data_IF_346301239888
#
_entry.id   IF_346301239888
#
_cell.length_a   1.000
_cell.length_b   1.000
_cell.length_c   1.000
_cell.angle_alpha   90.00
_cell.angle_beta   90.00
_cell.angle_gamma   90.00
#
_symmetry.space_group_name_H-M   'P 1'
#
loop_
_entity.id
_entity.type
_entity.pdbx_description
1 polymer ?
#
# COMPACT_ATOMS: atom_id res chain seq x y z
N UNK A 1 -14.93 -23.19 -1.74
CA UNK A 1 -15.95 -22.56 -0.60
C UNK A 1 -15.34 -21.03 -0.62
N UNK A 2 -15.79 -19.82 -1.03
CA UNK A 2 -15.64 -18.78 -0.48
C UNK A 2 -15.54 -18.21 0.66
N UNK A 3 -14.37 -17.74 1.55
CA UNK A 3 -14.29 -17.52 2.88
C UNK A 3 -15.40 -16.24 2.87
N UNK A 4 -16.66 -15.90 3.76
CA UNK A 4 -17.19 -15.01 3.72
C UNK A 4 -16.32 -14.06 4.23
N UNK A 5 -16.41 -12.28 3.67
CA UNK A 5 -15.74 -10.99 3.90
C UNK A 5 -16.26 -10.64 5.17
N UNK A 6 -16.94 -11.53 6.15
CA UNK A 6 -17.48 -11.26 7.27
C UNK A 6 -16.83 -11.57 9.03
N UNK A 7 -16.30 -10.67 9.33
CA UNK A 7 -15.11 -10.80 10.76
C UNK A 7 -13.68 -11.12 10.53
N UNK A 8 -13.18 -9.98 10.00
CA UNK A 8 -11.59 -9.48 9.98
C UNK A 8 -11.82 -9.03 11.17
N UNK A 9 -11.03 -9.13 12.29
CA UNK A 9 -10.59 -8.45 13.47
C UNK A 9 -10.03 -7.11 13.54
N UNK A 10 -10.29 -6.46 14.15
CA UNK A 10 -9.61 -4.76 13.93
C UNK A 10 -8.30 -4.78 14.22
N UNK A 11 -7.63 -4.04 13.88
CA UNK A 11 -6.09 -3.65 13.88
C UNK A 11 -5.89 -3.10 14.81
N UNK A 12 -4.85 -4.02 16.02
CA UNK A 12 -3.96 -3.07 16.98
C UNK A 12 -2.95 -2.85 16.33
N UNK A 13 -2.88 -1.23 15.66
CA UNK A 13 -1.57 -0.77 14.53
C UNK A 13 -0.54 -1.48 15.48
N UNK A 14 0.75 -1.31 14.56
CA UNK A 14 1.59 -2.50 15.29
C UNK A 14 2.86 -1.19 16.52
N UNK A 15 2.32 -1.31 17.76
CA UNK A 15 3.17 -0.58 18.75
C UNK A 15 4.53 -0.30 18.54
N UNK A 16 4.77 0.67 19.50
CA UNK A 16 6.38 0.49 19.50
C UNK A 16 6.27 -0.61 20.64
N UNK A 17 6.80 -1.73 20.55
CA UNK A 17 7.29 -2.92 21.43
C UNK A 17 8.14 -2.57 22.15
N UNK A 18 8.18 -1.91 23.27
CA UNK A 18 9.70 -1.27 24.20
C UNK A 18 9.84 -2.89 24.57
N UNK A 19 10.83 -3.36 24.57
CA UNK A 19 12.36 -4.03 25.38
C UNK A 19 12.35 -5.20 24.72
N UNK A 20 12.54 -5.68 23.32
CA UNK A 20 12.98 -6.82 23.31
C UNK A 20 14.37 -6.61 22.27
N UNK A 21 14.99 -7.87 22.57
CA UNK A 21 16.23 -7.64 21.58
C UNK A 21 15.52 -7.66 19.85
N UNK A 22 16.33 -5.97 19.53
CA UNK A 22 16.02 -5.78 18.63
C UNK A 22 16.33 -7.30 17.38
N UNK A 23 14.88 -7.84 16.57
CA UNK A 23 15.75 -8.79 15.80
C UNK A 23 15.78 -8.12 14.37
N UNK A 24 17.30 -8.58 13.86
CA UNK A 24 17.79 -7.68 12.43
C UNK A 24 16.74 -7.55 11.25
N UNK A 25 15.77 -8.50 11.11
CA UNK A 25 14.33 -8.61 9.82
C UNK A 25 13.39 -8.39 10.21
N UNK A 26 13.60 -7.63 11.58
CA UNK A 26 11.94 -7.53 12.52
C UNK A 26 11.83 -5.84 11.79
N UNK A 27 10.51 -5.28 11.31
CA UNK A 27 10.68 -3.85 10.92
C UNK A 27 9.78 -3.61 12.54
N UNK A 28 10.13 -3.58 13.59
CA UNK A 28 9.63 -2.68 14.76
C UNK A 28 9.69 -1.42 15.09
N UNK A 29 10.23 -0.39 14.11
CA UNK A 29 9.93 1.15 13.90
C UNK A 29 9.24 1.31 13.63
N UNK A 30 7.86 1.66 14.06
CA UNK A 30 6.97 2.56 13.38
C UNK A 30 6.51 3.79 14.08
N UNK A 31 6.23 4.93 13.23
CA UNK A 31 5.84 6.28 13.80
C UNK A 31 4.31 6.47 12.89
N UNK A 32 4.00 7.57 13.71
CA UNK A 32 2.47 7.70 13.69
C UNK A 32 2.83 9.46 13.47
N UNK A 33 2.60 9.05 11.90
CA UNK A 33 2.94 10.39 11.28
C UNK A 33 1.47 11.33 11.18
N UNK A 34 0.49 11.20 11.29
CA UNK A 34 -0.88 11.38 11.24
C UNK A 34 -1.54 11.15 12.44
N UNK A 35 -2.42 11.89 13.33
CA UNK A 35 -3.28 11.69 14.32
C UNK A 35 -4.43 12.61 14.27
N UNK A 36 -5.59 12.33 14.16
CA UNK A 36 -6.73 13.03 14.12
C UNK A 36 -7.94 12.38 14.41
N UNK A 37 -9.09 13.06 15.38
CA UNK A 37 -10.49 11.97 15.66
C UNK A 37 -10.67 11.19 14.80
N UNK A 38 -10.38 11.69 13.23
CA UNK A 38 -11.06 10.80 12.26
C UNK A 38 -9.81 9.36 11.68
N UNK A 39 -9.08 9.74 12.47
CA UNK A 39 -7.90 8.52 11.99
C UNK A 39 -6.86 8.78 12.14
N UNK A 40 -5.92 8.04 11.99
CA UNK A 40 -4.30 7.76 11.77
C UNK A 40 -3.63 7.44 10.56
N UNK A 41 -2.57 8.01 10.43
CA UNK A 41 -1.38 7.47 9.60
C UNK A 41 -0.24 6.96 10.05
N UNK A 42 0.40 5.62 10.23
CA UNK A 42 1.27 4.95 10.74
C UNK A 42 2.28 4.75 9.86
N UNK A 43 3.70 4.48 9.92
CA UNK A 43 4.98 4.35 8.72
C UNK A 43 5.70 3.52 9.40
N UNK A 44 5.79 2.51 8.93
CA UNK A 44 6.87 1.13 9.35
C UNK A 44 8.41 1.67 8.20
N UNK A 45 9.20 1.76 8.75
CA UNK A 45 9.95 2.48 8.23
C UNK A 45 11.04 0.84 7.98
N UNK A 46 11.64 1.07 6.45
CA UNK A 46 12.31 -0.26 6.31
C UNK A 46 13.81 -0.65 6.50
N UNK A 47 14.70 -0.72 7.20
CA UNK A 47 15.88 -1.21 7.37
C UNK A 47 16.58 -0.45 6.32
N UNK A 48 17.89 0.33 6.43
CA UNK A 48 18.69 0.87 5.86
C UNK A 48 19.89 -0.63 5.61
N UNK A 49 20.41 -1.00 4.43
CA UNK A 49 21.38 -2.67 4.60
C UNK A 49 22.36 -2.37 4.07
N UNK A 50 23.59 -2.32 4.16
CA UNK A 50 24.80 -2.02 3.97
C UNK A 50 24.92 -0.11 3.79
N UNK A 51 25.41 0.30 3.12
CA UNK A 51 25.56 1.31 2.46
C UNK A 51 24.24 2.03 1.83
N UNK A 52 23.26 1.42 1.44
CA UNK A 52 22.08 1.80 0.87
C UNK A 52 21.06 2.05 1.07
N UNK A 53 20.09 3.47 1.40
CA UNK A 53 18.89 3.30 1.65
C UNK A 53 17.49 2.33 1.85
N UNK A 54 16.98 2.65 2.78
CA UNK A 54 15.65 1.38 2.54
C UNK A 54 15.71 1.51 1.23
N UNK A 55 14.94 0.64 0.30
CA UNK A 55 14.57 0.78 -0.68
C UNK A 55 12.80 0.91 -0.32
N UNK A 56 12.18 0.60 0.55
CA UNK A 56 10.96 0.87 0.75
C UNK A 56 10.16 0.69 2.08
N UNK A 57 9.39 1.67 2.42
CA UNK A 57 8.80 2.06 3.52
C UNK A 57 7.15 1.08 3.76
N UNK A 58 6.64 0.85 4.81
CA UNK A 58 5.02 0.35 4.69
C UNK A 58 4.62 1.22 5.26
N UNK A 59 3.28 2.04 4.76
CA UNK A 59 2.47 2.68 5.82
C UNK A 59 0.78 2.04 5.99
N UNK A 60 0.34 2.22 7.19
CA UNK A 60 -1.17 1.46 7.39
C UNK A 60 -1.58 3.23 7.22
N UNK A 61 -3.18 2.98 6.83
CA UNK A 61 -4.11 4.49 6.46
C UNK A 61 -5.08 3.98 6.79
N UNK A 62 -5.29 3.95 8.59
CA UNK A 62 -6.88 3.52 9.25
C UNK A 62 -7.83 5.17 9.14
N UNK A 63 -9.04 5.39 8.73
CA UNK A 63 -9.89 5.91 8.72
C UNK A 63 -11.35 5.45 9.43
N UNK A 64 -11.55 6.92 10.07
CA UNK A 64 -13.27 6.41 10.99
C UNK A 64 -13.98 6.77 9.99
N UNK A 65 -15.76 5.91 9.64
CA UNK A 65 -16.54 6.22 8.89
C UNK A 65 -17.16 8.36 9.14
N UNK A 66 -17.23 8.25 7.74
CA UNK A 66 -17.57 9.41 7.14
C UNK A 66 -16.53 10.45 7.36
N UNK A 67 -14.94 10.02 6.99
CA UNK A 67 -13.66 10.72 6.87
C UNK A 67 -13.19 11.23 5.57
N UNK A 68 -12.68 12.24 5.87
CA UNK A 68 -11.74 13.08 4.25
C UNK A 68 -10.28 12.91 4.82
N UNK A 69 -9.12 12.38 3.92
CA UNK A 69 -7.95 12.35 3.87
C UNK A 69 -7.61 13.44 3.29
N UNK A 70 -7.27 14.73 3.50
CA UNK A 70 -7.71 15.85 2.37
C UNK A 70 -6.69 15.73 1.48
N UNK A 71 -7.01 16.38 0.16
CA UNK A 71 -6.18 16.80 -0.79
C UNK A 71 -4.44 17.27 -1.00
N UNK A 72 -3.68 16.42 -1.06
CA UNK A 72 -2.12 16.61 -0.93
C UNK A 72 -1.25 15.67 -2.19
N UNK A 73 -0.68 16.01 -2.37
CA UNK A 73 0.73 14.96 -2.93
C UNK A 73 1.73 14.48 -2.24
N UNK A 74 2.57 13.54 -2.71
CA UNK A 74 3.89 13.41 -1.87
C UNK A 74 5.10 12.55 -2.84
N UNK A 75 5.82 13.07 -2.58
CA UNK A 75 7.52 12.75 -2.99
C UNK A 75 7.99 10.91 -3.48
N UNK A 76 6.62 10.43 -3.36
CA UNK A 76 6.76 8.94 -3.36
C UNK A 76 5.61 8.39 -4.01
N UNK A 77 5.81 7.26 -4.46
CA UNK A 77 5.08 6.28 -5.11
C UNK A 77 4.30 5.26 -4.06
N UNK A 78 3.02 5.03 -4.44
CA UNK A 78 2.14 4.58 -3.33
C UNK A 78 1.54 3.13 -4.42
N UNK A 79 1.74 1.89 -3.81
CA UNK A 79 0.84 1.10 -3.91
C UNK A 79 0.22 0.81 -2.83
N UNK A 80 -0.96 1.12 -3.46
CA UNK A 80 -2.16 1.06 -1.99
C UNK A 80 -2.92 -0.27 -1.88
N UNK A 81 -3.24 -1.23 -1.12
CA UNK A 81 -4.03 -2.12 -0.89
C UNK A 81 -5.22 -2.22 0.04
N UNK A 82 -6.43 -2.38 -0.22
CA UNK A 82 -7.45 -1.98 0.87
C UNK A 82 -8.05 -3.29 1.51
N UNK A 83 -7.71 -3.51 2.94
CA UNK A 83 -7.55 -4.34 3.35
C UNK A 83 -9.03 -4.64 3.96
N UNK A 84 -9.57 -3.86 4.81
CA UNK A 84 -11.15 -3.46 5.18
C UNK A 84 -12.27 -1.97 4.64
N UNK A 85 -12.80 -2.40 4.76
CA UNK A 85 -13.81 -1.41 4.41
C UNK A 85 -14.07 -1.04 2.55
N UNK A 86 -14.72 0.15 2.63
CA UNK A 86 -14.94 0.52 1.35
C UNK A 86 -14.73 2.42 1.16
N UNK A 87 -13.75 2.58 0.52
CA UNK A 87 -13.15 3.42 -0.29
C UNK A 87 -12.86 4.12 -1.40
N UNK A 88 -13.39 5.93 -1.47
CA UNK A 88 -13.53 6.52 -2.31
C UNK A 88 -11.90 7.17 -2.63
N UNK A 89 -10.98 7.03 -3.77
CA UNK A 89 -10.13 7.44 -3.94
C UNK A 89 -10.15 8.09 -5.03
N UNK A 90 -9.72 9.92 -4.87
CA UNK A 90 -9.42 10.72 -6.59
C UNK A 90 -7.99 10.61 -6.42
N UNK A 91 -7.80 10.94 -7.79
CA UNK A 91 -6.06 11.43 -8.08
C UNK A 91 -6.11 11.96 -9.40
N UNK A 92 -5.14 13.11 -8.78
CA UNK A 92 -5.09 13.65 -10.64
C UNK A 92 -4.10 12.47 -11.48
N UNK A 93 -4.68 11.94 -12.83
CA UNK A 93 -3.84 11.51 -13.58
C UNK A 93 -3.71 12.36 -14.56
N UNK A 94 -2.51 12.53 -15.25
CA UNK A 94 -1.99 13.40 -16.54
C UNK A 94 -2.77 14.63 -15.95
N UNK A 95 -3.70 15.44 -17.06
CA UNK A 95 -4.87 16.55 -16.82
C UNK A 95 -5.89 16.37 -15.55
N UNK A 96 -6.47 15.20 -15.76
CA UNK A 96 -7.70 14.61 -15.27
C UNK A 96 -7.86 14.31 -13.83
N UNK A 97 -8.90 14.85 -12.76
CA UNK A 97 -8.98 14.10 -11.89
C UNK A 97 -10.17 13.20 -12.14
N UNK A 98 -8.95 11.83 -11.80
CA UNK A 98 -10.05 10.39 -12.06
C UNK A 98 -10.20 9.78 -10.59
N UNK A 99 -11.31 9.18 -10.35
CA UNK A 99 -11.45 8.34 -9.26
C UNK A 99 -12.33 7.25 -9.52
N UNK A 100 -12.20 6.46 -8.12
CA UNK A 100 -12.38 5.02 -7.97
C UNK A 100 -12.76 4.73 -6.68
N UNK A 101 -13.85 3.99 -6.76
CA UNK A 101 -14.40 3.01 -5.60
C UNK A 101 -13.20 1.88 -5.20
N UNK A 102 -12.69 1.64 -4.10
CA UNK A 102 -12.12 0.72 -3.33
C UNK A 102 -12.45 -0.56 -3.34
N UNK A 103 -12.66 -1.65 -3.39
CA UNK A 103 -13.33 -2.87 -1.99
C UNK A 103 -11.77 -3.48 -1.77
N UNK A 104 -12.45 -4.35 -0.28
CA UNK A 104 -11.57 -5.30 -0.04
C UNK A 104 -10.37 -6.01 -1.40
N UNK A 105 -9.50 -6.17 -1.16
CA UNK A 105 -8.53 -6.83 -1.92
C UNK A 105 -8.20 -5.66 -3.12
N UNK A 106 -8.29 -4.53 -3.16
CA UNK A 106 -8.02 -3.98 -4.34
C UNK A 106 -6.84 -3.11 -4.47
N UNK A 107 -5.84 -3.39 -5.26
CA UNK A 107 -4.62 -3.27 -5.33
C UNK A 107 -4.54 -1.42 -6.29
N UNK A 108 -4.27 -0.92 -5.63
CA UNK A 108 -4.17 0.88 -6.88
C UNK A 108 -2.75 1.25 -6.56
N UNK A 109 -1.59 2.00 -7.68
CA UNK A 109 -0.87 2.56 -7.79
C UNK A 109 -1.23 4.51 -7.96
N UNK A 110 -0.77 4.92 -7.04
CA UNK A 110 -0.60 6.53 -7.08
C UNK A 110 0.56 6.93 -7.45
N UNK A 111 1.06 7.48 -8.38
CA UNK A 111 2.35 7.87 -9.09
C UNK A 111 2.68 9.35 -7.68
N UNK A 112 4.07 8.96 -7.51
CA UNK A 112 4.61 10.42 -6.87
C UNK A 112 4.38 11.71 -7.35
N UNK A 113 4.31 12.03 -6.84
CA UNK A 113 3.81 14.15 -6.83
C UNK A 113 2.34 13.81 -7.54
N UNK A 114 1.22 13.07 -7.91
CA UNK A 114 0.09 12.44 -8.43
C UNK A 114 -0.76 13.32 -7.12
N UNK A 115 -1.70 14.48 -6.86
CA UNK A 115 -2.75 15.04 -5.85
C UNK A 115 -3.57 14.05 -5.83
N UNK A 116 -3.73 13.94 -4.28
CA UNK A 116 -4.94 12.81 -4.09
C UNK A 116 -5.69 12.85 -3.40
N UNK A 117 -6.74 12.93 -2.84
CA UNK A 117 -7.58 11.92 -1.46
C UNK A 117 -8.07 11.10 -1.47
N UNK A 118 -8.91 10.51 -0.05
CA UNK A 118 -9.33 9.55 -0.07
C UNK A 118 -10.59 9.92 1.20
N UNK A 119 -12.01 8.73 0.68
CA UNK A 119 -12.69 9.50 1.34
C UNK A 119 -13.42 7.74 1.63
N UNK A 120 -13.56 7.95 3.04
CA UNK A 120 -14.29 6.70 3.81
C UNK A 120 -15.69 6.96 3.72
N UNK A 121 -16.95 6.64 2.73
CA UNK A 121 -18.30 7.08 2.77
C UNK A 121 -19.07 5.99 3.41
N UNK A 122 -18.51 4.76 4.25
CA UNK A 122 -19.04 3.88 5.23
C UNK A 122 -19.86 4.42 5.73
N UNK A 123 -21.08 4.06 6.25
CA UNK A 123 -21.61 4.09 7.40
C UNK A 123 -21.20 3.03 8.13
N UNK A 124 -20.61 3.45 9.45
CA UNK A 124 -20.77 2.55 10.83
C UNK A 124 -19.00 1.67 10.34
N UNK A 125 -18.55 1.39 8.89
CA UNK A 125 -17.66 1.26 8.79
C UNK A 125 -16.12 2.05 8.45
N UNK A 126 -14.49 1.39 9.47
CA UNK A 126 -13.48 1.82 9.17
C UNK A 126 -12.77 1.43 7.80
N UNK A 127 -11.82 2.15 7.44
CA UNK A 127 -11.45 1.74 6.70
C UNK A 127 -9.67 1.63 6.80
N UNK A 128 -9.40 0.39 6.24
CA UNK A 128 -7.79 0.26 6.82
C UNK A 128 -7.27 -0.34 5.61
N UNK A 129 -6.35 0.50 5.18
CA UNK A 129 -5.49 0.62 3.72
C UNK A 129 -3.82 0.34 3.73
N UNK A 130 -3.45 -0.49 3.51
CA UNK A 130 -1.70 -0.79 3.79
C UNK A 130 -1.19 -0.25 2.68
N UNK A 131 -0.19 0.40 2.48
CA UNK A 131 0.80 0.82 1.24
C UNK A 131 2.05 0.37 1.46
N UNK A 132 2.54 0.37 -0.08
CA UNK A 132 4.21 0.41 0.23
C UNK A 132 4.32 2.07 -0.17
N UNK A 133 5.80 2.38 0.54
CA UNK A 133 6.15 3.90 0.07
C UNK A 133 7.41 3.41 -0.21
N UNK A 134 7.54 4.24 -1.67
CA UNK A 134 8.80 3.71 -2.76
C UNK A 134 9.12 5.45 -2.72
N UNK A 135 9.95 5.70 -1.65
CA UNK A 135 10.64 7.11 -1.87
C UNK A 135 11.47 7.29 -3.33
N UNK A 136 11.30 8.38 -3.82
CA UNK A 136 12.00 8.78 -5.13
C UNK A 136 13.19 9.93 -4.71
N UNK A 137 12.78 10.64 -3.83
CA UNK A 137 13.92 11.64 -3.93
C UNK A 137 14.73 11.06 -2.21
N UNK A 138 15.67 11.52 -1.79
CA UNK A 138 15.89 11.86 -0.58
C UNK A 138 15.02 12.81 0.34
N UNK A 139 14.81 12.15 1.78
CA UNK A 139 13.59 12.92 2.87
C UNK A 139 14.63 14.32 3.48
N UNK A 140 13.89 15.41 3.47
CA UNK A 140 14.56 16.76 4.75
C UNK A 140 14.55 16.14 6.04
N UNK A 141 14.05 14.87 6.59
CA UNK A 141 13.03 14.75 7.26
C UNK A 141 13.94 13.31 8.00
N UNK A 142 14.99 13.35 8.94
CA UNK A 142 15.12 12.13 9.75
C UNK A 142 14.22 11.30 10.30
N UNK A 143 12.71 11.95 9.92
CA UNK A 143 11.91 10.94 10.84
C UNK A 143 11.05 10.62 9.73
N UNK A 144 10.38 10.85 8.73
CA UNK A 144 10.03 10.96 8.06
C UNK A 144 10.43 10.33 6.75
N UNK A 145 9.93 8.85 6.00
CA UNK A 145 11.00 9.03 5.03
C UNK A 145 10.24 9.26 3.29
N UNK A 146 9.27 10.41 3.47
CA UNK A 146 9.07 11.37 2.38
C UNK A 146 8.33 12.38 2.82
N UNK A 147 7.97 13.56 1.56
CA UNK A 147 7.63 14.84 2.27
C UNK A 147 5.63 15.08 1.49
N UNK A 148 4.69 15.46 2.68
CA UNK A 148 3.88 15.68 2.07
C UNK A 148 3.55 16.96 1.78
N UNK A 149 2.56 17.26 0.93
CA UNK A 149 2.89 18.79 0.25
C UNK A 149 1.04 19.35 0.24
N UNK A 150 0.53 19.58 1.56
CA UNK A 150 -0.84 19.87 1.33
C UNK A 150 -1.68 20.76 0.30
N UNK A 151 -2.76 20.09 -0.20
CA UNK A 151 -3.09 21.63 -1.05
C UNK A 151 -4.14 21.69 -0.47
N UNK A 152 -5.02 21.02 -0.05
CA UNK A 152 -6.62 21.38 1.16
C UNK A 152 -5.62 21.69 2.51
N UNK A 153 -6.05 22.60 3.08
CA UNK A 153 -5.67 22.51 4.71
C UNK A 153 -5.62 23.78 5.00
N UNK A 154 -4.87 24.23 6.22
CA UNK A 154 -5.43 25.54 6.63
C UNK A 154 -3.76 26.16 7.83
N UNK A 155 -4.37 26.40 9.15
CA UNK A 155 -2.68 26.21 10.10
C UNK A 155 -2.69 24.91 10.31
N UNK A 156 -3.74 23.44 10.42
CA UNK A 156 -3.24 22.21 10.95
C UNK A 156 -3.69 21.43 9.92
N UNK A 157 -2.99 20.41 8.83
CA UNK A 157 -1.98 20.93 8.65
C UNK A 157 -2.00 22.07 7.56
N UNK A 158 -0.60 22.79 7.74
CA UNK A 158 -0.07 23.81 6.64
C UNK A 158 -0.40 23.70 4.95
N UNK A 159 -1.57 24.36 4.84
CA UNK A 159 -1.24 24.40 3.42
C UNK A 159 -0.09 24.83 2.13
N UNK A 160 0.29 24.00 1.55
CA UNK A 160 1.40 24.40 0.36
C UNK A 160 1.05 26.18 -0.17
N UNK A 161 0.09 26.68 -0.15
CA UNK A 161 -0.10 28.18 -0.51
C UNK A 161 0.30 28.50 0.71
N UNK A 162 0.18 28.86 1.82
CA UNK A 162 0.42 29.48 2.97
C UNK A 162 2.18 29.93 2.85
N UNK A 163 2.75 29.29 2.15
CA UNK A 163 4.21 29.55 1.79
C UNK A 163 4.66 30.26 0.46
N UNK A 164 3.60 30.80 0.25
CA UNK A 164 3.75 32.15 -1.10
C UNK A 164 3.12 33.40 -0.54
N UNK A 165 3.63 34.49 -0.99
CA UNK A 165 3.58 36.08 -0.77
C UNK A 165 2.23 35.88 -1.33
N UNK A 166 1.20 36.52 -0.63
CA UNK A 166 -0.51 36.66 -0.72
C UNK A 166 -0.47 37.58 -2.02
N UNK A 167 -0.28 38.89 -2.41
CA UNK A 167 -0.08 39.37 -3.55
C UNK A 167 0.43 38.29 -4.54
N UNK A 168 1.17 37.62 -4.37
CA UNK A 168 1.65 36.56 -5.98
C UNK A 168 0.33 35.54 -5.87
N UNK A 169 0.00 34.99 -4.79
CA UNK A 169 -0.80 34.07 -4.77
C UNK A 169 -2.67 34.87 -5.83
N UNK A 170 -2.77 36.76 -5.31
CA UNK A 170 -3.51 37.10 -5.60
C UNK A 170 -2.96 37.32 -7.55
N UNK A 171 -1.98 37.67 -7.43
CA UNK A 171 -2.10 37.86 -8.94
C UNK A 171 -1.96 36.30 -9.52
N UNK A 172 -1.68 35.63 -9.26
CA UNK A 172 -1.77 34.29 -9.95
C UNK A 172 -3.10 33.70 -9.98
N UNK A 173 -4.13 33.94 -8.86
CA UNK A 173 -5.31 33.58 -9.02
C UNK A 173 -6.22 34.51 -9.33
N UNK A 174 -6.07 35.38 -10.07
CA UNK A 174 -6.65 36.43 -10.45
C UNK A 174 -7.57 36.96 -9.27
N UNK A 175 -7.63 37.20 -8.30
CA UNK A 175 -8.63 37.49 -6.93
C UNK A 175 -7.58 38.40 -6.01
N UNK A 176 -8.54 39.15 -5.43
CA UNK A 176 -8.16 40.22 -3.97
C UNK A 176 -7.27 39.59 -3.08
N UNK A 177 -6.53 40.46 -2.49
CA UNK A 177 -5.86 39.58 -1.42
C UNK A 177 -6.62 38.73 -0.33
N UNK A 178 -7.33 39.50 -0.52
CA UNK A 178 -8.60 39.31 0.98
C UNK A 178 -9.32 37.71 0.61
N UNK A 179 -9.86 37.41 -0.96
CA UNK A 179 -10.30 36.38 -0.94
C UNK A 179 -9.36 35.33 -0.94
N UNK A 180 -7.90 35.45 -1.12
CA UNK A 180 -6.94 34.53 -1.35
C UNK A 180 -6.52 34.16 -0.08
N UNK A 181 -6.41 35.37 1.21
CA UNK A 181 -6.78 35.33 2.50
C UNK A 181 -7.13 34.31 3.13
N UNK A 182 -8.50 33.63 2.82
CA UNK A 182 -9.62 32.67 2.98
C UNK A 182 -8.64 31.48 2.65
N UNK A 183 -8.02 31.10 1.67
CA UNK A 183 -7.45 29.87 1.56
C UNK A 183 -6.08 29.62 2.36
N UNK A 184 -5.11 30.86 2.75
CA UNK A 184 -3.86 30.70 3.45
C UNK A 184 -4.42 30.63 5.05
N UNK A 185 -5.62 31.10 5.19
CA UNK A 185 -6.23 31.38 6.84
C UNK A 185 -6.92 30.39 7.31
N UNK A 186 -7.50 29.02 6.14
CA UNK A 186 -8.17 28.41 6.57
C UNK A 186 -7.76 27.88 7.70
N UNK A 187 -8.53 27.25 8.52
CA UNK A 187 -8.58 26.15 9.70
C UNK A 187 -8.72 24.63 9.67
N UNK A 188 -8.29 24.13 9.32
CA UNK A 188 -8.56 22.79 9.16
C UNK A 188 -8.65 21.85 10.16
N UNK A 189 -8.73 20.94 10.52
CA UNK A 189 -8.95 20.27 11.79
C UNK A 189 -7.83 18.52 11.89
N UNK A 190 -6.90 18.90 11.20
CA UNK A 190 -6.12 17.97 10.45
C UNK A 190 -6.06 17.56 9.13
N UNK A 191 -5.11 16.86 8.75
CA UNK A 191 -4.87 15.52 7.68
C UNK A 191 -6.49 14.78 7.67
N UNK A 192 -7.05 13.90 8.22
CA UNK A 192 -8.28 13.21 8.37
C UNK A 192 -9.23 14.19 8.69
N UNK A 193 -10.23 14.79 8.30
CA UNK A 193 -11.18 15.30 9.56
C UNK A 193 -12.78 14.87 8.73
N UNK A 194 -13.65 14.69 9.94
CA UNK A 194 -15.07 13.95 9.68
C UNK A 194 -15.63 15.06 9.01
N UNK A 195 -16.26 14.46 7.82
CA UNK A 195 -17.71 14.53 7.01
C UNK A 195 -19.05 15.09 7.25
N UNK A 196 -19.28 16.10 8.29
CA UNK A 196 -20.55 16.60 8.42
C UNK A 196 -21.33 17.32 7.64
N UNK A 197 -22.48 16.20 7.12
CA UNK A 197 -23.46 17.02 6.57
C UNK A 197 -23.07 16.35 4.94
N UNK A 198 -22.45 15.91 4.83
CA UNK A 198 -21.93 14.81 3.55
C UNK A 198 -22.87 13.32 3.32
N UNK A 199 -24.06 13.82 2.79
CA UNK A 199 -24.63 12.33 2.09
C UNK A 199 -24.31 12.34 1.20
N UNK A 200 -23.96 10.93 0.28
CA UNK A 200 -23.01 10.36 -0.62
C UNK A 200 -23.36 11.09 -2.23
N UNK A 201 -24.29 11.82 -2.52
CA UNK A 201 -24.53 12.99 -3.52
C UNK A 201 -23.84 14.09 -3.36
N UNK A 202 -23.23 14.59 -2.23
CA UNK A 202 -22.40 15.94 -2.02
C UNK A 202 -20.82 15.83 -2.60
N UNK A 203 -20.35 14.58 -2.06
CA UNK A 203 -19.12 14.25 -2.50
C UNK A 203 -18.94 13.71 -4.42
N UNK A 204 -20.02 13.24 -4.92
CA UNK A 204 -20.15 13.31 -6.21
C UNK A 204 -20.11 14.86 -6.37
N UNK A 205 -21.31 15.46 -6.03
CA UNK A 205 -20.69 17.16 -6.61
C UNK A 205 -19.34 18.27 -6.51
N UNK A 206 -18.94 17.90 -5.56
CA UNK A 206 -17.49 18.38 -5.18
C UNK A 206 -16.50 18.05 -6.42
N UNK A 207 -16.52 16.35 -6.74
CA UNK A 207 -15.62 15.88 -7.73
C UNK A 207 -16.22 16.48 -9.08
N UNK A 208 -17.60 16.71 -9.24
CA UNK A 208 -18.18 17.11 -10.42
C UNK A 208 -17.55 18.39 -10.48
N UNK A 209 -17.53 18.71 -9.63
CA UNK A 209 -17.44 20.79 -9.78
C UNK A 209 -15.98 20.58 -10.21
N UNK A 210 -15.31 19.77 -9.31
CA UNK A 210 -13.38 19.58 -10.17
C UNK A 210 -13.37 19.49 -10.92
N UNK A 211 -13.93 18.36 -11.38
CA UNK A 211 -14.02 17.94 -13.00
C UNK A 211 -14.05 18.76 -13.70
N UNK A 212 -15.01 19.45 -13.68
CA UNK A 212 -15.83 20.22 -14.91
C UNK A 212 -14.81 21.79 -14.88
N UNK A 213 -14.14 22.10 -13.69
CA UNK A 213 -13.06 22.98 -13.51
C UNK A 213 -11.71 22.26 -13.90
N UNK A 214 -11.34 21.14 -14.15
CA UNK A 214 -9.75 20.60 -14.72
C UNK A 214 -10.19 20.74 -16.63
N UNK A 215 -11.67 20.30 -17.08
CA UNK A 215 -12.00 20.38 -18.42
C UNK A 215 -12.09 22.05 -18.78
N UNK A 216 -12.91 22.57 -18.49
CA UNK A 216 -12.52 23.73 -18.47
C UNK A 216 -11.23 24.61 -19.03
N UNK A 217 -10.13 24.41 -17.63
CA UNK A 217 -8.77 25.23 -18.20
C UNK A 217 -8.39 24.68 -19.32
N UNK A 218 -8.64 22.88 -19.59
CA UNK A 218 -7.64 22.31 -20.84
C UNK A 218 -8.24 23.47 -21.87
N UNK A 219 -9.87 23.52 -22.55
CA UNK A 219 -10.38 25.04 -23.22
C UNK A 219 -9.87 25.93 -23.04
N UNK A 220 -9.28 26.77 -22.26
CA UNK A 220 -8.80 27.75 -21.89
C UNK A 220 -6.77 27.54 -22.53
N UNK A 221 -6.56 26.63 -22.43
CA UNK A 221 -4.90 25.93 -23.39
C UNK A 221 -5.02 25.77 -24.65
N UNK A 222 -6.66 25.44 -25.13
CA UNK A 222 -6.03 24.90 -26.44
C UNK A 222 -7.04 25.95 -26.98
N UNK A 223 -6.91 27.16 -26.95
CA UNK A 223 -7.29 28.77 -27.75
C UNK A 223 -8.35 29.18 -28.01
N UNK A 224 -9.17 28.77 -27.47
CA UNK A 224 -10.71 29.64 -27.68
C UNK A 224 -10.43 31.36 -26.89
N UNK A 225 -10.26 31.99 -27.84
CA UNK A 225 -10.37 33.80 -27.50
C UNK A 225 -11.68 34.01 -26.82
N UNK A 226 -12.66 33.71 -26.78
CA UNK A 226 -14.01 34.03 -25.75
C UNK A 226 -13.91 33.44 -24.54
N UNK A 227 -13.10 32.25 -24.05
CA UNK A 227 -12.61 32.15 -22.58
C UNK A 227 -12.13 33.39 -21.60
N UNK A 228 -11.14 33.69 -22.57
CA UNK A 228 -9.95 34.67 -22.30
C UNK A 228 -11.01 36.22 -20.99
N UNK A 229 -12.54 36.12 -21.91
CA UNK A 229 -13.30 37.36 -21.34
C UNK A 229 -13.50 37.15 -20.18
N UNK A 230 -14.04 36.03 -20.29
CA UNK A 230 -14.76 36.28 -18.80
C UNK A 230 -14.23 35.23 -17.30
N UNK A 231 -13.32 36.42 -17.17
CA UNK A 231 -12.14 35.81 -15.69
C UNK A 231 -12.74 35.24 -15.12
N UNK A 232 -12.00 34.10 -15.16
CA UNK A 232 -12.16 32.95 -13.84
C UNK A 232 -12.10 32.96 -12.72
N UNK A 233 -12.57 33.00 -12.14
CA UNK A 233 -12.53 32.98 -10.51
C UNK A 233 -12.39 31.85 -9.63
N UNK A 234 -11.53 30.83 -9.15
CA UNK A 234 -10.74 30.00 -8.66
C UNK A 234 -11.48 29.98 -6.90
N UNK A 235 -11.69 30.99 -6.90
CA UNK A 235 -12.24 31.36 -5.18
C UNK A 235 -13.58 30.82 -4.91
N UNK A 236 -14.54 30.84 -5.59
CA UNK A 236 -15.81 29.58 -5.86
C UNK A 236 -15.12 28.61 -5.43
N UNK A 237 -14.54 27.86 -6.17
CA UNK A 237 -14.40 26.28 -6.20
C UNK A 237 -13.83 26.27 -4.88
N UNK A 238 -12.65 26.75 -4.41
CA UNK A 238 -12.05 26.66 -2.81
C UNK A 238 -12.57 26.79 -1.82
N UNK A 239 -13.64 28.06 -2.23
CA UNK A 239 -14.93 28.35 -0.89
C UNK A 239 -15.97 27.20 -1.06
N UNK A 240 -15.86 26.32 -1.98
CA UNK A 240 -17.04 24.88 -1.80
C UNK A 240 -16.14 23.91 -0.95
N UNK A 241 -14.73 23.95 -1.31
CA UNK A 241 -13.96 23.08 -0.47
C UNK A 241 -14.17 23.27 0.77
N UNK A 242 -13.90 24.80 1.20
CA UNK A 242 -13.44 25.39 2.55
C UNK A 242 -14.68 25.07 3.57
N UNK A 243 -15.74 25.50 3.00
CA UNK A 243 -17.00 26.51 3.65
C UNK A 243 -18.36 26.20 3.95
N UNK A 244 -18.45 24.73 2.50
CA UNK A 244 -19.87 23.94 2.63
C UNK A 244 -20.79 24.81 2.45
N UNK A 245 -20.48 26.38 2.13
CA UNK A 245 -21.85 27.24 1.81
C UNK A 245 -21.71 27.88 0.22
N UNK A 246 -22.65 27.16 -0.68
CA UNK A 246 -22.41 27.57 -2.31
C UNK A 246 -23.43 26.98 -2.78
N UNK A 247 -24.74 26.96 -3.10
CA UNK A 247 -25.69 26.87 -3.70
C UNK A 247 -25.69 27.67 -4.87
N UNK A 248 -24.80 27.34 -6.12
CA UNK A 248 -25.23 27.52 -7.73
C UNK A 248 -25.78 26.53 -8.91
N UNK A 249 -26.54 26.66 -9.10
CA UNK A 249 -27.20 25.79 -9.89
C UNK A 249 -26.97 26.14 -11.53
N UNK A 250 -26.24 25.93 -12.22
CA UNK A 250 -25.14 26.37 -13.53
C UNK A 250 -26.26 25.45 -14.14
N UNK A 251 -26.88 25.70 -15.39
CA UNK A 251 -27.32 24.51 -16.22
C UNK A 251 -26.96 23.66 -17.41
N UNK A 252 -27.60 22.57 -17.44
CA UNK A 252 -26.63 21.59 -18.02
C UNK A 252 -26.35 22.01 -19.63
N UNK A 253 -25.62 22.23 -20.59
CA UNK A 253 -25.35 22.02 -21.87
C UNK A 253 -24.45 20.84 -22.49
N UNK A 254 -25.04 20.71 -23.42
CA UNK A 254 -24.54 19.27 -24.66
C UNK A 254 -23.20 18.23 -23.96
N UNK A 255 -23.49 17.12 -23.97
CA UNK A 255 -22.21 16.16 -24.26
C UNK A 255 -22.03 16.11 -25.92
N UNK A 256 -21.16 17.02 -26.19
CA UNK A 256 -20.03 16.86 -27.45
C UNK A 256 -19.30 15.99 -27.45
N UNK A 257 -19.27 15.03 -28.31
CA UNK A 257 -18.56 13.76 -28.56
C UNK A 257 -16.54 14.18 -28.75
N UNK A 258 -15.93 13.78 -27.89
CA UNK A 258 -14.53 13.55 -27.80
C UNK A 258 -13.71 13.33 -29.17
N UNK A 259 -13.18 13.94 -30.08
CA UNK A 259 -11.86 13.06 -30.75
C UNK A 259 -11.18 12.16 -29.91
N UNK A 260 -10.99 11.05 -30.12
CA UNK A 260 -10.07 9.71 -30.00
C UNK A 260 -8.45 10.10 -30.54
N UNK A 261 -7.73 10.57 -29.49
CA UNK A 261 -5.63 10.96 -29.75
C UNK A 261 -5.66 11.32 -28.58
N UNK A 262 -5.11 10.54 -27.64
CA UNK A 262 -3.57 10.50 -26.91
C UNK A 262 -3.70 10.76 -25.53
N UNK A 263 -5.36 10.61 -25.02
CA UNK A 263 -5.72 10.64 -23.29
C UNK A 263 -5.37 9.15 -23.19
N UNK A 264 -3.81 8.95 -22.44
CA UNK A 264 -3.36 7.74 -22.25
C UNK A 264 -5.07 7.26 -20.95
N UNK A 265 -5.45 6.76 -20.74
CA UNK A 265 -6.83 5.70 -19.85
C UNK A 265 -6.43 5.60 -18.53
N UNK A 266 -7.04 6.21 -17.14
CA UNK A 266 -6.35 5.81 -15.90
C UNK A 266 -6.49 4.32 -15.49
N UNK A 267 -5.40 4.09 -14.91
CA UNK A 267 -5.72 2.59 -14.34
C UNK A 267 -6.69 2.39 -13.71
N UNK A 268 -7.87 1.23 -13.80
CA UNK A 268 -8.10 1.02 -13.03
C UNK A 268 -7.79 -0.02 -11.57
N UNK A 269 -8.54 0.14 -10.58
CA UNK A 269 -7.60 -0.73 -9.40
C UNK A 269 -7.98 -2.34 -9.94
N UNK A 270 -6.89 -3.14 -9.61
CA UNK A 270 -6.70 -4.63 -9.57
C UNK A 270 -6.82 -5.10 -8.25
N UNK A 271 -7.93 -6.33 -8.28
CA UNK A 271 -8.41 -6.66 -7.14
C UNK A 271 -7.82 -8.37 -7.33
N UNK A 272 -7.25 -8.49 -5.80
CA UNK A 272 -6.29 -9.83 -5.88
C UNK A 272 -7.28 -11.20 -5.03
N UNK A 273 -8.37 -10.51 -4.85
CA UNK A 273 -9.30 -11.65 -4.22
C UNK A 273 -10.01 -12.51 -5.47
N UNK A 274 -10.20 -11.23 -6.86
CA UNK A 274 -10.94 -11.72 -7.66
C UNK A 274 -9.95 -12.65 -8.89
N UNK A 275 -9.02 -13.12 -8.35
CA UNK A 275 -7.60 -13.62 -8.92
C UNK A 275 -7.41 -15.13 -8.55
N UNK A 276 -7.35 -16.18 -9.18
CA UNK A 276 -6.71 -17.30 -8.99
C UNK A 276 -5.44 -17.47 -8.43
N UNK A 277 -5.28 -18.35 -7.18
CA UNK A 277 -3.77 -18.20 -6.81
C UNK A 277 -2.73 -19.22 -7.43
N UNK A 278 -1.74 -18.41 -7.63
CA UNK A 278 -0.61 -18.72 -8.55
C UNK A 278 0.14 -20.34 -8.36
N UNK A 279 -0.28 -20.67 -6.73
CA UNK A 279 -0.13 -21.78 -6.28
C UNK A 279 -1.28 -22.15 -5.27
N UNK A 280 -1.73 -23.30 -5.28
CA UNK A 280 -2.55 -24.14 -4.09
C UNK A 280 -2.14 -25.55 -4.01
N UNK A 281 -1.85 -26.03 -2.50
CA UNK A 281 -2.52 -26.64 -2.29
C UNK A 281 -3.26 -27.00 -1.16
N UNK A 282 -3.33 -28.68 -0.39
CA UNK A 282 -3.81 -28.66 0.90
C UNK A 282 -3.18 -28.02 1.76
N UNK A 283 -2.22 -27.43 2.35
CA UNK A 283 -1.50 -26.68 3.01
C UNK A 283 -2.04 -25.18 3.10
N UNK A 284 -2.04 -24.58 2.13
CA UNK A 284 -2.20 -22.85 1.41
C UNK A 284 -2.17 -22.73 0.32
N UNK A 285 -2.08 -21.36 0.09
CA UNK A 285 -2.25 -20.85 -1.42
C UNK A 285 -1.35 -19.48 -1.26
N UNK A 286 -1.17 -19.40 -2.59
CA UNK A 286 -0.26 -17.95 -2.44
C UNK A 286 -0.41 -17.03 -4.05
N UNK A 287 -0.43 -15.97 -4.04
CA UNK A 287 -0.90 -14.90 -4.99
C UNK A 287 0.45 -14.00 -5.34
N UNK A 288 0.88 -13.69 -6.34
CA UNK A 288 1.54 -12.68 -6.94
C UNK A 288 0.77 -11.92 -7.96
N UNK A 289 0.98 -10.47 -7.73
CA UNK A 289 0.52 -9.57 -8.97
C UNK A 289 1.58 -8.46 -9.20
N UNK A 290 1.91 -8.85 -10.39
CA UNK A 290 3.09 -8.26 -11.26
C UNK A 290 2.75 -7.26 -11.92
N UNK A 291 3.94 -6.67 -13.21
CA UNK A 291 3.92 -5.36 -13.39
C UNK A 291 3.21 -6.36 -15.18
N UNK A 292 3.35 -7.73 -15.29
CA UNK A 292 2.74 -8.51 -16.46
C UNK A 292 0.92 -8.87 -16.49
N UNK A 293 0.55 -8.41 -14.83
CA UNK A 293 -0.53 -8.89 -14.43
C UNK A 293 -1.59 -7.26 -14.42
N UNK A 294 -0.66 -6.02 -13.72
CA UNK A 294 -0.83 -4.94 -13.34
C UNK A 294 -0.44 -4.22 -14.01
N UNK A 295 -0.22 -3.47 -14.79
CA UNK A 295 1.05 -2.69 -15.78
C UNK A 295 1.28 -1.31 -14.82
N UNK A 296 0.49 -1.03 -14.56
CA UNK A 296 1.18 0.68 -13.30
C UNK A 296 1.95 -0.05 -12.15
N UNK A 297 1.65 -0.71 -11.73
CA UNK A 297 3.20 -1.27 -11.15
C UNK A 297 4.54 -1.31 -11.36
N UNK A 298 4.49 -1.12 -13.01
CA UNK A 298 6.20 -0.94 -13.55
C UNK A 298 6.42 0.43 -13.26
N UNK A 299 5.69 1.45 -12.60
CA UNK A 299 6.16 2.59 -12.85
C UNK A 299 6.65 3.02 -10.90
N UNK A 300 6.56 1.58 -9.91
CA UNK A 300 6.63 2.02 -8.53
C UNK A 300 7.99 0.83 -8.69
N UNK A 301 8.16 -0.38 -10.16
CA UNK A 301 8.80 -1.13 -9.51
C UNK A 301 8.81 -2.11 -7.99
N UNK A 302 7.19 -1.89 -7.98
CA UNK A 302 7.17 -3.03 -6.50
C UNK A 302 6.07 -4.13 -7.23
N UNK A 303 5.89 -5.08 -6.84
CA UNK A 303 5.22 -6.25 -7.16
C UNK A 303 4.53 -6.38 -5.55
N UNK A 304 2.92 -7.16 -5.30
CA UNK A 304 2.25 -7.56 -4.11
C UNK A 304 2.47 -9.02 -4.31
N UNK A 305 2.05 -9.65 -3.13
CA UNK A 305 1.76 -10.73 -2.57
C UNK A 305 1.28 -11.17 -1.62
N UNK A 306 0.20 -12.07 -1.78
CA UNK A 306 -0.57 -12.65 -0.64
C UNK A 306 -0.20 -14.52 -0.63
N UNK A 307 -0.26 -14.42 1.20
CA UNK A 307 0.10 -15.87 0.95
C UNK A 307 -0.84 -16.14 1.95
N UNK A 308 -1.51 -16.97 2.33
CA UNK A 308 -2.48 -18.11 3.40
C UNK A 308 -1.62 -19.58 3.66
N UNK A 309 -1.69 -19.52 4.77
CA UNK A 309 -1.17 -20.86 5.18
C UNK A 309 -2.11 -22.03 6.53
N UNK A 310 -2.44 -22.83 5.90
CA UNK A 310 -3.24 -23.57 7.10
C UNK A 310 -2.21 -23.92 8.56
N UNK A 311 -2.63 -24.05 9.74
CA UNK A 311 -2.70 -24.34 10.93
C UNK A 311 -1.47 -25.54 10.78
N UNK A 312 -0.10 -25.31 11.14
CA UNK A 312 0.87 -26.01 10.96
C UNK A 312 1.64 -26.52 9.62
N UNK A 313 1.28 -25.53 9.12
CA UNK A 313 1.91 -25.20 7.76
C UNK A 313 2.72 -24.31 7.77
N UNK A 314 3.81 -24.43 6.71
CA UNK A 314 4.58 -23.22 6.03
C UNK A 314 4.96 -23.33 4.85
N UNK A 315 5.81 -21.78 4.26
CA UNK A 315 6.49 -22.27 2.81
C UNK A 315 7.90 -22.58 3.01
N UNK A 316 8.14 -22.96 2.15
CA UNK A 316 9.25 -24.16 2.43
C UNK A 316 10.48 -23.36 2.15
N UNK A 317 11.65 -23.37 2.73
CA UNK A 317 12.92 -23.05 3.08
C UNK A 317 12.94 -22.69 1.45
N UNK A 318 13.43 -21.06 1.26
CA UNK A 318 13.67 -20.65 -0.43
C UNK A 318 14.33 -19.16 -0.35
N UNK A 319 14.96 -18.65 -1.42
CA UNK A 319 15.20 -17.58 -1.29
C UNK A 319 14.69 -16.73 -2.94
N UNK A 320 14.60 -15.86 -2.41
CA UNK A 320 13.97 -14.47 -3.78
C UNK A 320 15.11 -14.45 -4.59
N UNK A 321 15.30 -14.47 -5.53
CA UNK A 321 16.55 -14.28 -6.37
C UNK A 321 16.79 -12.92 -7.15
N UNK A 322 15.30 -12.12 -7.04
CA UNK A 322 14.91 -10.83 -7.58
C UNK A 322 14.63 -9.53 -6.89
N UNK A 323 14.15 -9.53 -5.98
CA UNK A 323 13.45 -8.40 -4.88
C UNK A 323 13.98 -8.96 -3.39
N UNK A 324 13.94 -8.08 -2.63
CA UNK A 324 13.25 -7.90 -1.26
C UNK A 324 12.27 -8.22 -0.97
N UNK A 325 12.04 -8.93 0.00
CA UNK A 325 10.20 -9.04 0.80
C UNK A 325 9.90 -8.57 2.12
N UNK A 326 9.12 -7.11 1.62
CA UNK A 326 8.39 -7.08 2.20
C UNK A 326 7.18 -7.65 3.51
N UNK A 327 6.83 -8.06 4.32
CA UNK A 327 5.71 -9.15 4.39
C UNK A 327 5.05 -8.90 6.00
N UNK A 328 3.62 -8.29 5.92
CA UNK A 328 3.22 -8.25 6.78
C UNK A 328 2.26 -9.15 7.46
N UNK A 329 1.94 -9.28 8.69
CA UNK A 329 1.13 -10.16 8.98
C UNK A 329 -0.33 -10.00 9.24
N UNK A 330 -1.19 -10.58 8.39
CA UNK A 330 -2.73 -10.19 8.27
C UNK A 330 -3.58 -10.37 9.47
N UNK A 331 -3.40 -11.40 9.63
CA UNK A 331 -4.15 -12.71 10.81
C UNK A 331 -3.64 -13.78 11.06
N UNK A 332 -3.56 -14.16 12.65
CA UNK A 332 -3.10 -15.17 12.95
C UNK A 332 -1.37 -15.04 13.18
N UNK A 333 -1.03 -16.30 13.68
CA UNK A 333 0.31 -15.83 14.42
C UNK A 333 1.47 -17.29 13.67
N UNK A 334 2.68 -17.07 14.10
CA UNK A 334 3.61 -18.11 13.43
C UNK A 334 4.99 -17.87 13.54
N UNK A 335 6.14 -18.15 12.96
CA UNK A 335 7.29 -17.70 12.78
C UNK A 335 8.14 -17.38 11.49
N UNK A 336 9.15 -16.23 11.65
CA UNK A 336 10.03 -16.39 10.54
C UNK A 336 11.29 -16.58 10.75
N UNK A 337 12.00 -17.90 9.95
CA UNK A 337 13.36 -17.61 10.73
C UNK A 337 14.30 -17.38 8.81
N UNK A 338 15.16 -16.47 8.90
CA UNK A 338 15.98 -16.32 8.12
C UNK A 338 17.14 -16.59 8.28
N UNK A 339 18.46 -16.97 7.28
CA UNK A 339 19.65 -17.32 7.31
C UNK A 339 20.85 -16.49 6.73
N UNK A 340 21.97 -16.07 7.23
CA UNK A 340 23.13 -15.42 6.80
C UNK A 340 23.72 -16.40 5.73
N UNK A 341 24.97 -15.52 4.74
CA UNK A 341 25.23 -15.90 3.87
C UNK A 341 26.30 -17.07 4.22
N UNK A 342 26.61 -17.11 6.03
CA UNK A 342 27.63 -18.07 6.35
C UNK A 342 27.01 -19.14 6.95
N UNK A 343 25.51 -19.22 6.56
CA UNK A 343 24.57 -20.82 7.27
C UNK A 343 23.82 -20.70 8.34
N UNK A 344 24.80 -19.48 9.47
CA UNK A 344 24.09 -18.96 10.89
C UNK A 344 22.65 -18.55 10.76
N UNK A 345 22.02 -18.88 11.75
CA UNK A 345 20.52 -18.44 11.68
C UNK A 345 21.22 -17.00 11.90
N UNK A 346 20.22 -16.18 11.35
CA UNK A 346 20.12 -15.02 10.95
C UNK A 346 18.61 -14.01 11.73
N UNK A 347 17.64 -14.88 11.88
CA UNK A 347 16.80 -14.37 12.61
C UNK A 347 15.86 -15.82 12.79
N UNK A 348 14.99 -15.75 14.15
CA UNK A 348 13.95 -16.47 14.39
C UNK A 348 12.98 -15.94 15.18
N UNK A 349 12.36 -15.65 14.66
CA UNK A 349 11.09 -14.68 15.20
C UNK A 349 9.61 -15.06 15.56
N UNK A 350 9.24 -15.16 16.38
CA UNK A 350 8.06 -15.76 16.33
C UNK A 350 7.19 -13.93 16.12
N UNK A 351 5.72 -14.10 15.21
CA UNK A 351 5.24 -12.77 14.49
C UNK A 351 4.12 -13.15 14.79
N UNK A 352 2.75 -12.28 15.05
CA UNK A 352 1.19 -12.13 15.11
C UNK A 352 0.90 -11.66 14.39
N UNK A 353 -0.44 -11.14 14.11
CA UNK A 353 -0.87 -10.12 13.32
C UNK A 353 -0.69 -8.49 13.53
N UNK A 354 -0.13 -8.21 12.60
CA UNK A 354 0.26 -6.78 12.83
C UNK A 354 2.06 -6.52 12.74
N UNK A 355 2.44 -7.61 12.70
CA UNK A 355 4.25 -7.31 12.22
C UNK A 355 4.63 -7.62 11.19
N UNK A 356 5.39 -6.30 11.31
CA UNK A 356 6.06 -6.39 9.73
C UNK A 356 7.30 -6.89 9.72
N UNK A 357 8.19 -7.74 8.30
CA UNK A 357 9.28 -7.70 8.40
C UNK A 357 9.69 -7.70 6.89
N UNK A 358 11.13 -7.49 7.02
CA UNK A 358 11.79 -7.57 5.70
C UNK A 358 13.16 -8.38 5.69
N UNK A 359 13.20 -9.19 4.36
CA UNK A 359 13.83 -10.45 3.97
C UNK A 359 14.27 -9.72 2.66
N UNK A 360 15.76 -9.24 3.21
CA UNK A 360 16.67 -8.87 2.10
C UNK A 360 16.54 -10.19 1.08
N UNK A 361 16.96 -9.28 -0.71
CA UNK A 361 17.46 -10.44 -1.67
C UNK A 361 18.19 -11.66 -1.33
N UNK A 362 18.47 -13.03 -2.18
CA UNK A 362 19.25 -13.74 -1.61
C UNK A 362 19.38 -14.33 -0.49
N UNK A 363 19.03 -14.14 0.62
CA UNK A 363 18.38 -14.62 1.95
C UNK A 363 18.23 -15.78 2.06
N UNK A 364 18.64 -16.61 2.76
CA UNK A 364 17.56 -17.98 2.56
C UNK A 364 16.31 -17.98 3.98
N UNK A 365 14.98 -18.24 3.95
CA UNK A 365 13.78 -17.47 4.57
C UNK A 365 12.94 -18.93 4.78
N UNK A 366 11.75 -18.70 5.58
CA UNK A 366 10.71 -19.66 5.55
C UNK A 366 9.44 -19.10 6.43
N UNK A 367 8.61 -19.12 6.40
CA UNK A 367 7.45 -18.66 7.26
C UNK A 367 6.31 -19.66 7.54
N UNK A 368 6.27 -19.94 9.06
CA UNK A 368 5.48 -21.22 9.37
C UNK A 368 4.48 -20.34 10.27
N UNK A 369 3.10 -20.78 9.62
CA UNK A 369 2.08 -21.01 10.19
C UNK A 369 2.25 -21.73 11.63
N UNK A 370 1.39 -20.67 12.91
CA UNK A 370 0.85 -21.46 14.50
C UNK A 370 0.35 -22.63 14.27
N UNK A 371 0.54 -24.09 15.33
CA UNK A 371 -0.70 -24.55 15.14
C UNK A 371 -2.00 -24.23 15.71
N UNK A 372 -2.28 -23.28 16.64
CA UNK A 372 -3.62 -22.24 16.93
C UNK A 372 -4.99 -22.14 15.90
N UNK A 373 -3.98 -21.78 14.55
CA UNK A 373 -4.58 -21.39 13.64
C UNK A 373 -3.99 -21.87 12.14
N UNK A 374 -4.71 -20.96 11.11
CA UNK A 374 -4.31 -19.87 10.10
C UNK A 374 -3.63 -19.38 10.22
N UNK A 375 -2.34 -18.78 9.35
CA UNK A 375 -1.67 -17.47 9.12
C UNK A 375 -1.88 -16.84 7.77
N UNK A 376 -2.18 -15.53 7.56
CA UNK A 376 -2.25 -15.08 6.40
C UNK A 376 -1.06 -13.94 6.20
N UNK A 377 -0.75 -13.94 5.10
CA UNK A 377 0.44 -12.68 4.77
C UNK A 377 0.50 -11.92 3.96
N UNK A 378 0.53 -10.40 3.79
CA UNK A 378 0.32 -9.50 2.60
C UNK A 378 1.30 -8.56 2.54
N UNK A 379 1.93 -8.79 1.66
CA UNK A 379 3.11 -8.26 1.33
C UNK A 379 3.61 -7.35 -0.02
N UNK A 380 5.23 -6.76 0.10
CA UNK A 380 5.08 -6.10 -1.55
C UNK A 380 6.97 -6.53 -1.70
N UNK A 381 6.97 -6.59 -3.07
CA UNK A 381 8.39 -6.70 -3.25
C UNK A 381 9.14 -5.73 -4.08
N UNK A 382 10.28 -5.38 -3.83
CA UNK A 382 11.10 -4.51 -4.34
C UNK A 382 11.87 -4.53 -6.10
N UNK A 383 10.73 -5.53 -6.29
CA UNK A 383 10.48 -5.55 -8.47
C UNK A 383 9.08 -5.60 -8.58
N UNK A 384 8.91 -4.62 -9.43
CA UNK A 384 7.43 -5.21 -10.27
C UNK A 384 7.43 -6.22 -11.10
N UNK A 385 8.52 -7.38 -11.62
CA UNK A 385 8.60 -8.35 -12.24
C UNK A 385 8.34 -9.56 -11.52
N UNK A 386 8.19 -10.58 -11.97
CA UNK A 386 8.08 -11.76 -11.47
C UNK A 386 8.85 -12.69 -10.58
N UNK A 387 9.16 -12.58 -9.54
CA UNK A 387 10.08 -12.59 -8.11
C UNK A 387 10.73 -14.30 -8.48
N UNK A 388 10.03 -15.21 -8.89
CA UNK A 388 10.28 -16.66 -9.01
C UNK A 388 11.03 -17.02 -7.77
N UNK A 389 10.31 -17.30 -6.90
CA UNK A 389 11.33 -17.77 -5.70
C UNK A 389 12.10 -19.59 -6.00
N UNK A 390 13.06 -19.24 -5.71
CA UNK A 390 14.05 -20.84 -5.84
C UNK A 390 13.62 -21.62 -4.54
N UNK A 391 13.16 -23.03 -4.15
CA UNK A 391 12.68 -23.08 -3.08
C UNK A 391 14.02 -24.31 -2.87
N UNK A 392 14.28 -24.57 -1.66
CA UNK A 392 15.53 -25.21 -1.33
C UNK A 392 15.46 -26.79 -0.88
N UNK A 393 14.17 -26.84 -0.49
CA UNK A 393 13.45 -28.02 -0.21
C UNK A 393 12.22 -28.19 -0.66
N UNK A 394 11.67 -29.21 -0.91
CA UNK A 394 10.05 -30.15 -1.44
C UNK A 394 10.64 -30.56 -2.68
N UNK A 395 9.37 -31.01 -3.51
CA UNK A 395 9.55 -31.77 -4.65
C UNK A 395 9.73 -30.78 -5.66
N UNK A 396 9.80 -29.56 -5.73
CA UNK A 396 10.39 -28.69 -7.12
C UNK A 396 11.37 -28.02 -6.58
N UNK A 397 12.64 -28.34 -5.37
CA UNK A 397 13.41 -27.90 -5.17
C UNK A 397 14.86 -27.83 -5.50
N UNK A 398 15.69 -26.80 -5.63
CA UNK A 398 17.07 -27.07 -6.25
C UNK A 398 17.67 -28.12 -5.83
N UNK A 399 17.33 -28.69 -4.68
CA UNK A 399 18.09 -29.91 -3.86
C UNK A 399 17.54 -31.20 -4.71
N UNK A 400 16.64 -31.35 -5.28
CA UNK A 400 15.92 -32.37 -6.50
C UNK A 400 16.83 -32.03 -7.32
N UNK A 401 16.17 -30.65 -7.89
CA UNK A 401 17.24 -30.54 -9.60
C UNK A 401 18.75 -30.63 -9.67
N UNK A 402 19.33 -30.90 -8.47
CA UNK A 402 20.91 -30.75 -8.30
C UNK A 402 21.21 -32.28 -8.07
N UNK A 403 20.38 -33.15 -7.87
CA UNK A 403 20.49 -34.39 -7.26
C UNK A 403 21.34 -35.29 -8.22
N UNK A 404 22.96 -35.44 -7.47
CA UNK A 404 23.88 -36.31 -8.15
C UNK A 404 24.96 -36.61 -7.53
N UNK A 405 25.99 -37.14 -7.98
CA UNK A 405 27.15 -37.74 -7.48
C UNK A 405 27.96 -36.13 -7.14
N UNK A 406 27.89 -34.86 -7.63
CA UNK A 406 28.78 -33.82 -6.72
C UNK A 406 27.67 -33.24 -6.03
N UNK A 407 26.71 -33.66 -6.13
CA UNK A 407 25.58 -32.67 -4.56
C UNK A 407 26.41 -33.63 -3.63
N UNK A 408 26.33 -35.22 -3.68
CA UNK A 408 26.18 -36.07 -2.66
C UNK A 408 28.00 -35.93 -1.98
N UNK A 409 28.87 -35.83 -2.97
CA UNK A 409 30.13 -35.32 -2.60
C UNK A 409 30.12 -34.39 -2.11
N UNK A 410 29.25 -33.44 -2.13
CA UNK A 410 29.51 -31.95 -1.40
C UNK A 410 28.74 -31.83 -0.13
N UNK A 411 27.90 -32.90 0.37
CA UNK A 411 27.62 -33.30 1.30
C UNK A 411 28.43 -34.11 2.52
N UNK A 412 29.02 -34.76 1.55
CA UNK A 412 29.92 -35.91 2.03
C UNK A 412 29.25 -37.40 2.24
N UNK A 413 28.54 -37.77 1.47
CA UNK A 413 27.22 -38.41 1.77
C UNK A 413 26.94 -39.67 0.70
N UNK A 414 26.71 -41.13 0.66
CA UNK A 414 26.48 -41.43 -0.22
C UNK A 414 24.98 -40.88 -1.17
N UNK A 415 25.17 -40.99 -2.52
CA UNK A 415 24.35 -40.46 -3.37
C UNK A 415 22.63 -41.14 -3.05
N UNK A 416 23.06 -42.17 -2.69
CA UNK A 416 21.44 -43.29 -2.42
C UNK A 416 20.71 -42.78 -0.92
N UNK A 417 22.09 -42.21 -0.13
CA UNK A 417 21.54 -41.88 1.25
C UNK A 417 20.77 -40.51 0.81
N UNK A 418 21.75 -39.69 -0.01
CA UNK A 418 21.15 -37.79 0.12
C UNK A 418 19.68 -38.07 -0.66
N UNK A 419 19.83 -39.43 -1.66
CA UNK A 419 18.56 -39.08 -2.61
C UNK A 419 16.85 -39.97 -1.98
N UNK A 420 17.84 -40.39 -0.52
CA UNK A 420 16.34 -40.73 0.53
C UNK A 420 16.21 -39.65 1.17
N UNK A 421 16.27 -38.88 1.75
CA UNK A 421 16.42 -37.76 2.58
C UNK A 421 15.76 -36.36 1.67
N UNK A 422 16.41 -36.16 0.51
CA UNK A 422 15.81 -35.20 -0.57
C UNK A 422 14.63 -35.70 -0.88
N UNK A 423 14.00 -37.00 -1.40
CA UNK A 423 12.93 -37.54 -1.72
C UNK A 423 11.94 -37.64 -0.85
N UNK A 424 12.25 -37.62 0.42
CA UNK A 424 11.25 -38.11 1.78
C UNK A 424 10.14 -36.96 1.56
N UNK A 425 10.10 -35.66 0.91
CA UNK A 425 9.26 -34.40 0.96
C UNK A 425 8.38 -34.82 -0.26
N UNK A 426 6.80 -35.01 -0.37
CA UNK A 426 6.39 -35.79 -2.01
C UNK A 426 5.55 -33.67 -2.26
N UNK A 427 5.74 -32.93 -1.42
CA UNK A 427 4.75 -31.77 -1.54
C UNK A 427 5.97 -30.45 -2.03
N UNK A 428 5.25 -29.60 -2.62
CA UNK A 428 5.75 -28.44 -2.94
C UNK A 428 5.16 -26.95 -2.71
N UNK A 429 6.64 -26.01 -2.14
CA UNK A 429 5.79 -24.75 -2.13
C UNK A 429 5.84 -24.68 -0.58
N UNK A 430 4.47 -25.08 -0.45
CA UNK A 430 3.87 -25.01 1.25
C UNK A 430 3.83 -26.70 1.44
N UNK A 431 4.50 -26.92 2.78
CA UNK A 431 4.89 -27.96 2.91
C UNK A 431 4.20 -27.60 4.31
N UNK A 432 4.09 -29.19 5.06
CA UNK A 432 3.73 -29.45 6.33
C UNK A 432 4.37 -28.77 7.30
N UNK A 433 4.46 -28.07 8.57
CA UNK A 433 5.48 -28.18 9.26
C UNK A 433 5.77 -29.35 10.51
N UNK A 434 6.59 -28.91 11.44
CA UNK A 434 7.27 -30.10 11.97
C UNK A 434 5.85 -31.00 13.18
N UNK A 435 5.64 -32.19 13.39
CA UNK A 435 5.11 -32.89 14.18
C UNK A 435 4.31 -32.02 15.73
N UNK A 436 3.10 -31.73 16.05
CA UNK A 436 3.37 -31.65 17.49
C UNK A 436 4.10 -32.16 18.75
N UNK A 437 5.13 -31.57 19.42
CA UNK A 437 5.29 -32.14 20.40
C UNK A 437 4.60 -31.98 21.79
N UNK A 438 4.90 -33.49 22.72
CA UNK A 438 4.23 -33.68 23.92
C UNK A 438 3.98 -32.31 24.59
N UNK A 439 5.11 -31.69 24.29
CA UNK A 439 5.58 -30.08 25.25
C UNK A 439 3.95 -29.10 24.85
N UNK A 440 4.22 -29.04 23.43
CA UNK A 440 3.37 -28.26 22.65
C UNK A 440 1.86 -28.41 22.88
N UNK A 441 1.46 -29.61 23.65
CA UNK A 441 -0.33 -29.94 24.40
C UNK A 441 -0.47 -29.87 25.16
N UNK A 442 0.71 -29.32 26.29
CA UNK A 442 0.67 -28.95 27.62
C UNK A 442 0.14 -27.71 27.84
N UNK A 443 0.86 -26.56 27.04
CA UNK A 443 0.41 -25.53 27.15
C UNK A 443 -0.41 -25.17 26.37
N UNK A 444 -1.22 -25.85 26.16
CA UNK A 444 -3.03 -25.25 25.59
C UNK A 444 -3.61 -25.75 26.44
#
# INVERSE_FOLDING_TARGET
>A
MAVAATDREEWETPGEHGGGESSPFMLDKSKLVVKTEGGEIRVVRGRPWMDHTAPMHIGFINMEPNTLLIPQYIDANLVLFLRLGDAKIGWIHGEDLVERRLKPGDVLLIPAGSTFFLVNVGKGQRVQIICSIDTVEPTLSEDIPYQTFFIGGGEYPRSAFAGFHVSTLAAALNATEEEVGLLTEAHAAGPIIFVTGMEGEQTSRLAESMRKALKLNKRSYEGDPEIRKKGWRWTGILSSFFFGNGGWRLEEENKESRSEGDAVKPPDAYNLYDRKPDFRNKYGWSIELNEHDYAPLKKSNVAVFLVNLTAGSMVAPHVNTRAAEYGVVMSGEGKVEVVYPNGTAAMRANVKEGDVFWVPRFFPFCQVAARGGPMELFGFTTSSRRNRPQFLVGANSILRAMMGPELAAGFGLPEDELKRVTMAQNESVILPSWPATELDMRLT
#
